data_IF_485148238355
#
_entry.id   IF_485148238355
#
_cell.length_a   1.000
_cell.length_b   1.000
_cell.length_c   1.000
_cell.angle_alpha   90.00
_cell.angle_beta   90.00
_cell.angle_gamma   90.00
#
_symmetry.space_group_name_H-M   'P 1'
#
loop_
_entity.id
_entity.type
_entity.pdbx_description
1 polymer ?
#
# COMPACT_ATOMS: atom_id res chain seq x y z
N UNK A 1 -44.55 37.14 -8.61
CA UNK A 1 -42.93 37.19 -8.59
C UNK A 1 -42.82 36.47 -6.87
N UNK A 2 -42.54 34.83 -7.25
CA UNK A 2 -42.52 34.23 -6.50
C UNK A 2 -41.08 33.41 -6.07
N UNK A 3 -40.31 34.24 -5.28
CA UNK A 3 -38.84 34.24 -5.01
C UNK A 3 -38.81 32.94 -4.61
N UNK A 4 -38.29 31.33 -5.25
CA UNK A 4 -37.76 30.42 -4.56
C UNK A 4 -36.29 30.40 -4.37
N UNK A 5 -36.39 30.44 -2.55
CA UNK A 5 -35.34 30.66 -2.37
C UNK A 5 -34.49 28.89 -2.19
N UNK A 6 -33.63 28.68 -3.12
CA UNK A 6 -32.47 28.03 -3.75
C UNK A 6 -31.42 28.13 -2.06
N UNK A 7 -31.73 27.18 -0.70
CA UNK A 7 -30.92 27.11 0.20
C UNK A 7 -30.04 26.10 -0.34
N UNK A 8 -28.87 26.50 -0.78
CA UNK A 8 -27.52 25.74 -1.18
C UNK A 8 -27.18 24.90 0.41
N UNK A 9 -27.69 23.78 0.49
CA UNK A 9 -27.06 22.72 1.73
C UNK A 9 -25.48 22.70 1.45
N UNK A 10 -24.80 22.89 2.66
CA UNK A 10 -23.38 22.77 2.33
C UNK A 10 -23.13 21.71 2.18
N UNK A 11 -23.22 20.86 1.82
CA UNK A 11 -22.33 18.94 1.90
C UNK A 11 -20.90 19.53 2.66
N UNK A 12 -20.93 19.53 3.67
CA UNK A 12 -19.55 19.11 3.84
C UNK A 12 -19.20 17.74 3.81
N UNK A 13 -18.13 17.62 2.68
CA UNK A 13 -17.66 16.44 2.36
C UNK A 13 -16.51 15.62 3.50
N UNK A 14 -16.82 14.95 3.92
CA UNK A 14 -15.81 13.97 4.90
C UNK A 14 -14.46 14.21 4.01
N UNK A 15 -13.38 14.73 5.33
CA UNK A 15 -12.15 15.14 4.65
C UNK A 15 -11.38 13.75 5.41
N UNK A 16 -10.07 13.72 4.44
CA UNK A 16 -8.98 13.06 4.77
C UNK A 16 -7.89 13.96 5.82
N UNK A 17 -7.12 13.36 6.81
CA UNK A 17 -6.46 14.17 7.39
C UNK A 17 -5.46 13.61 6.19
N UNK A 18 -4.22 14.41 6.96
CA UNK A 18 -2.97 14.37 5.95
C UNK A 18 -2.16 13.30 6.37
N UNK A 19 -1.68 12.11 5.23
CA UNK A 19 -0.98 10.84 5.81
C UNK A 19 0.10 11.35 6.61
N UNK A 20 0.46 10.45 7.63
CA UNK A 20 1.49 10.22 8.54
C UNK A 20 2.46 8.64 7.81
N UNK A 21 3.64 9.33 7.47
CA UNK A 21 4.53 8.23 6.76
C UNK A 21 4.84 7.48 8.22
N UNK A 22 5.04 6.09 7.81
CA UNK A 22 5.52 4.56 8.98
C UNK A 22 6.63 4.07 8.79
N UNK A 23 8.03 4.25 8.92
CA UNK A 23 9.40 3.84 8.67
C UNK A 23 9.43 2.98 9.18
N UNK A 24 8.87 2.66 9.94
CA UNK A 24 9.32 1.05 10.85
C UNK A 24 8.16 -0.15 11.29
N UNK A 25 7.10 -0.13 10.22
CA UNK A 25 6.01 -1.18 10.24
C UNK A 25 6.55 -2.40 10.31
N UNK A 26 6.28 -3.36 10.89
CA UNK A 26 6.67 -4.95 10.33
C UNK A 26 6.27 -5.66 9.18
N UNK A 27 7.40 -5.87 8.47
CA UNK A 27 7.12 -7.00 7.71
C UNK A 27 5.85 -8.02 7.61
N UNK A 28 5.20 -8.44 7.05
CA UNK A 28 4.11 -9.16 7.22
C UNK A 28 4.64 -10.77 6.86
N UNK A 29 6.02 -10.90 6.14
CA UNK A 29 7.16 -11.98 5.75
C UNK A 29 8.25 -11.62 5.47
N UNK A 30 8.89 -12.19 5.84
CA UNK A 30 10.67 -11.82 5.90
C UNK A 30 11.46 -11.88 4.54
N UNK A 31 10.97 -12.89 3.68
CA UNK A 31 11.57 -13.30 3.07
C UNK A 31 10.80 -13.59 1.43
N UNK A 32 11.28 -13.60 -0.04
CA UNK A 32 10.52 -13.79 -0.77
C UNK A 32 9.83 -12.73 -1.58
N UNK A 33 9.62 -11.26 -1.18
CA UNK A 33 9.10 -10.22 -1.25
C UNK A 33 7.76 -10.81 -1.13
N UNK A 34 7.39 -11.93 -0.47
CA UNK A 34 5.76 -12.05 0.04
C UNK A 34 5.27 -10.81 1.17
N UNK A 35 6.30 -10.15 1.68
CA UNK A 35 5.21 -9.49 2.35
C UNK A 35 4.98 -8.18 2.34
N UNK A 36 4.02 -7.81 3.38
CA UNK A 36 3.67 -6.49 2.92
C UNK A 36 4.01 -5.48 4.23
N UNK A 37 4.04 -4.47 4.08
CA UNK A 37 4.23 -3.52 5.37
C UNK A 37 3.15 -2.17 5.35
N UNK A 38 2.54 -1.39 6.04
CA UNK A 38 2.04 0.00 5.86
C UNK A 38 3.25 0.95 6.16
N UNK A 39 3.00 1.49 5.44
CA UNK A 39 4.16 2.53 4.67
C UNK A 39 3.66 4.52 5.05
N UNK A 40 2.29 4.28 5.16
CA UNK A 40 1.34 5.63 5.41
C UNK A 40 0.14 5.26 5.62
N UNK A 41 -0.35 6.12 7.05
CA UNK A 41 -2.15 5.62 7.48
C UNK A 41 -2.32 7.45 7.42
N UNK A 42 -3.87 7.35 7.15
CA UNK A 42 -4.45 8.75 7.43
C UNK A 42 -6.07 8.43 7.93
N UNK A 43 -6.15 8.80 8.58
CA UNK A 43 -7.50 9.05 9.29
C UNK A 43 -8.85 9.79 8.63
N UNK A 44 -9.82 9.50 8.60
CA UNK A 44 -11.15 10.32 8.03
C UNK A 44 -11.52 11.22 9.00
N UNK A 45 -12.31 12.41 9.02
CA UNK A 45 -12.98 13.27 9.92
C UNK A 45 -14.36 12.31 10.44
N UNK A 46 -15.22 11.62 9.50
CA UNK A 46 -16.21 10.56 10.17
C UNK A 46 -15.78 9.54 9.50
N UNK A 47 -15.76 8.18 10.59
CA UNK A 47 -15.24 6.94 10.26
C UNK A 47 -15.61 6.42 9.05
N UNK A 48 -15.26 5.79 8.07
CA UNK A 48 -16.10 5.23 6.78
C UNK A 48 -16.80 5.54 5.65
N UNK A 49 -16.74 7.38 6.09
CA UNK A 49 -17.41 8.15 4.58
C UNK A 49 -16.73 8.42 3.91
N UNK A 50 -15.17 8.92 4.31
CA UNK A 50 -14.15 9.00 3.23
C UNK A 50 -13.77 8.30 2.36
N UNK A 51 -13.76 8.22 0.67
CA UNK A 51 -13.49 7.39 0.08
C UNK A 51 -12.05 7.12 -0.20
N UNK A 52 -11.40 6.02 -0.61
CA UNK A 52 -10.46 5.56 -0.65
C UNK A 52 -9.36 4.38 0.26
N UNK A 53 -8.88 4.18 0.39
CA UNK A 53 -7.83 3.92 1.55
C UNK A 53 -7.05 4.45 2.63
N UNK A 54 -7.50 3.96 3.75
CA UNK A 54 -6.96 4.53 5.08
C UNK A 54 -5.35 4.30 5.45
N UNK A 55 -4.62 3.24 4.39
CA UNK A 55 -3.63 2.87 4.42
C UNK A 55 -2.49 2.83 3.30
N UNK A 56 -1.71 3.17 3.18
CA UNK A 56 -0.68 2.50 1.76
C UNK A 56 0.08 1.57 2.61
N UNK A 57 0.88 1.05 1.57
CA UNK A 57 1.33 -0.45 1.80
C UNK A 57 3.04 -0.66 0.81
N UNK A 58 3.63 -1.17 1.01
CA UNK A 58 4.82 -1.89 0.52
C UNK A 58 5.20 -3.01 0.74
N UNK A 59 5.87 -3.93 -0.98
CA UNK A 59 6.30 -4.95 -0.41
C UNK A 59 7.70 -5.18 0.04
N UNK A 60 7.92 -6.21 0.90
CA UNK A 60 8.84 -5.95 1.88
C UNK A 60 9.79 -7.65 1.85
N UNK A 61 10.93 -7.93 2.80
CA UNK A 61 11.97 -8.97 2.96
C UNK A 61 12.49 -9.62 1.30
N UNK A 62 13.12 -9.00 0.74
CA UNK A 62 13.51 -8.92 -0.76
C UNK A 62 14.58 -10.29 -0.52
N UNK A 63 14.91 -10.97 0.57
CA UNK A 63 15.93 -12.10 0.91
C UNK A 63 15.28 -12.72 0.43
N UNK A 64 15.72 -14.54 -0.23
CA UNK A 64 15.43 -15.45 -1.00
C UNK A 64 14.84 -16.44 0.43
N UNK A 65 13.49 -16.96 0.21
CA UNK A 65 13.07 -17.87 1.18
C UNK A 65 13.77 -19.34 1.13
N UNK A 66 13.72 -20.06 1.70
CA UNK A 66 14.69 -21.32 2.34
C UNK A 66 12.99 -22.30 1.62
N UNK A 67 13.71 -23.42 1.28
CA UNK A 67 13.00 -24.67 1.05
C UNK A 67 12.13 -25.04 2.45
N UNK A 68 10.96 -25.62 2.61
CA UNK A 68 9.98 -25.69 1.17
C UNK A 68 9.54 -25.17 0.34
N UNK A 69 9.55 -23.59 0.91
CA UNK A 69 8.61 -22.48 0.61
C UNK A 69 9.58 -22.28 -0.94
N UNK A 70 8.47 -21.37 -1.90
CA UNK A 70 8.49 -21.21 -3.03
C UNK A 70 10.23 -19.80 -3.09
N UNK A 71 11.31 -19.90 -2.96
CA UNK A 71 12.75 -19.00 -3.10
C UNK A 71 11.94 -17.36 -3.64
N UNK A 72 10.81 -17.19 -4.54
CA UNK A 72 10.37 -15.91 -4.81
C UNK A 72 9.45 -16.24 -4.67
N UNK A 73 8.38 -15.13 -4.87
CA UNK A 73 7.09 -15.29 -4.63
C UNK A 73 6.60 -14.65 -5.53
N UNK A 74 5.19 -14.67 -6.49
CA UNK A 74 5.02 -14.22 -7.86
C UNK A 74 5.24 -13.10 -7.76
N UNK A 75 5.57 -12.81 -9.33
CA UNK A 75 6.08 -11.08 -10.00
C UNK A 75 7.90 -11.42 -9.31
N UNK A 76 8.18 -11.85 -8.56
CA UNK A 76 10.18 -11.88 -8.55
C UNK A 76 10.34 -13.26 -9.07
N UNK A 77 11.75 -12.99 -9.05
CA UNK A 77 12.23 -13.99 -9.05
C UNK A 77 14.00 -13.60 -8.24
N UNK A 78 14.48 -14.89 -8.60
CA UNK A 78 16.01 -14.60 -8.05
C UNK A 78 17.03 -14.17 -8.59
N UNK A 79 17.69 -13.13 -8.39
CA UNK A 79 18.79 -12.08 -9.33
C UNK A 79 19.44 -12.07 -8.27
N UNK A 80 20.65 -10.97 -8.81
CA UNK A 80 21.76 -10.30 -8.18
C UNK A 80 21.93 -8.95 -7.72
N UNK A 81 21.52 -8.61 -7.28
CA UNK A 81 21.75 -6.83 -6.14
C UNK A 81 22.85 -6.57 -5.38
N UNK A 82 23.47 -5.46 -5.46
CA UNK A 82 24.67 -5.55 -4.64
C UNK A 82 25.39 -6.31 -3.91
N UNK A 83 25.82 -7.56 -5.15
CA UNK A 83 26.31 -8.96 -4.74
C UNK A 83 25.89 -9.74 -3.91
N UNK A 84 24.60 -9.72 -3.27
CA UNK A 84 24.06 -10.58 -3.13
C UNK A 84 22.68 -11.30 -3.59
N UNK A 85 22.21 -12.38 -3.62
CA UNK A 85 21.41 -13.09 -4.29
C UNK A 85 20.07 -12.38 -3.27
N UNK A 86 18.92 -12.01 -4.16
CA UNK A 86 17.57 -11.94 -3.49
C UNK A 86 16.59 -11.64 -4.33
N UNK A 87 15.30 -11.62 -4.00
CA UNK A 87 14.32 -11.57 -5.39
C UNK A 87 14.61 -10.29 -5.82
N UNK A 88 14.10 -10.06 -6.94
CA UNK A 88 14.35 -9.37 -8.19
C UNK A 88 12.84 -8.93 -8.70
N UNK A 89 12.11 -8.08 -8.93
CA UNK A 89 10.72 -7.87 -10.01
C UNK A 89 11.24 -7.95 -10.73
N UNK A 90 10.47 -8.71 -11.72
CA UNK A 90 10.15 -9.27 -13.26
C UNK A 90 9.98 -8.10 -13.85
N UNK A 91 10.06 -7.68 -14.93
CA UNK A 91 10.52 -6.50 -15.53
C UNK A 91 9.23 -6.04 -15.95
N UNK A 92 8.65 -6.98 -16.25
CA UNK A 92 6.87 -6.51 -16.62
C UNK A 92 5.74 -7.09 -15.62
N UNK A 93 6.14 -6.75 -14.36
CA UNK A 93 4.56 -7.34 -13.53
C UNK A 93 5.08 -5.88 -12.29
N UNK A 94 4.06 -4.86 -12.12
CA UNK A 94 3.79 -4.31 -11.26
C UNK A 94 3.42 -4.63 -9.62
N UNK A 95 4.69 -3.75 -9.07
CA UNK A 95 4.50 -3.92 -7.66
C UNK A 95 2.89 -4.35 -6.86
N UNK A 96 2.97 -5.89 -5.99
CA UNK A 96 1.62 -5.70 -5.89
C UNK A 96 0.92 -5.33 -4.74
N UNK A 97 1.39 -4.30 -4.41
CA UNK A 97 0.85 -3.11 -3.71
C UNK A 97 0.36 -1.73 -4.73
N UNK A 98 0.81 -1.67 -5.40
CA UNK A 98 0.21 -0.20 -6.58
C UNK A 98 -1.32 -0.94 -7.19
N UNK A 99 -2.15 -0.76 -6.59
CA UNK A 99 -3.13 -1.08 -6.10
C UNK A 99 -4.09 0.10 -7.58
N UNK A 100 -4.17 0.46 -8.84
CA UNK A 100 -4.60 1.35 -9.43
C UNK A 100 -5.96 1.14 -9.22
#
# INVERSE_FOLDING_TARGET
FLLLAFTIAAVNADVWSAWTEITSAPCSDNCGYCGVRVVAERTCSTPGKCPGPSQRYEECGSGLCAFPRSTCCDGYAKGLTNGQFDCLALANIAAKTKLT
#
